data_IF_136678807422
#
_entry.id   IF_136678807422
#
_cell.length_a   1.000
_cell.length_b   1.000
_cell.length_c   1.000
_cell.angle_alpha   90.00
_cell.angle_beta   90.00
_cell.angle_gamma   90.00
#
_symmetry.space_group_name_H-M   'P 1'
#
loop_
_entity.id
_entity.type
_entity.pdbx_description
1 polymer ?
#
# COMPACT_ATOMS: atom_id res chain seq x y z
N UNK A 1 -24.64 -40.44 4.67
CA UNK A 1 -23.27 -39.49 3.97
C UNK A 1 -22.40 -40.75 3.80
N UNK A 2 -21.46 -41.15 3.35
CA UNK A 2 -20.54 -40.89 2.99
C UNK A 2 -19.06 -40.26 3.71
N UNK A 3 -18.51 -40.81 4.97
CA UNK A 3 -16.97 -39.44 5.12
C UNK A 3 -16.45 -39.11 4.00
N UNK A 4 -16.59 -39.63 3.20
CA UNK A 4 -15.39 -39.49 1.99
C UNK A 4 -15.71 -38.07 1.36
N UNK A 5 -17.23 -37.68 1.12
CA UNK A 5 -17.11 -36.74 0.75
C UNK A 5 -16.96 -35.08 1.38
N UNK A 6 -16.97 -35.41 2.37
CA UNK A 6 -17.35 -34.18 3.47
C UNK A 6 -15.43 -34.15 3.35
N UNK A 7 -14.94 -35.19 3.74
CA UNK A 7 -12.73 -34.95 3.38
C UNK A 7 -13.22 -34.38 2.22
N UNK A 8 -13.40 -34.98 1.17
CA UNK A 8 -12.95 -34.70 -0.03
C UNK A 8 -12.84 -32.99 -0.31
N UNK A 9 -13.90 -32.26 0.22
CA UNK A 9 -14.76 -31.25 0.42
C UNK A 9 -13.27 -30.24 1.47
N UNK A 10 -13.25 -31.04 2.61
CA UNK A 10 -12.05 -29.72 3.36
C UNK A 10 -10.65 -30.27 3.02
N UNK A 11 -10.36 -31.27 2.08
CA UNK A 11 -8.88 -31.42 1.66
C UNK A 11 -9.07 -29.95 0.42
N UNK A 12 -10.59 -29.69 -0.11
CA UNK A 12 -10.24 -28.66 -1.75
C UNK A 12 -10.37 -27.09 -0.86
N UNK A 13 -10.46 -26.99 0.27
CA UNK A 13 -10.57 -25.96 1.18
C UNK A 13 -9.28 -25.96 1.54
N UNK A 14 -8.16 -26.95 2.02
CA UNK A 14 -7.24 -27.27 2.46
C UNK A 14 -6.16 -26.52 0.93
N UNK A 15 -6.47 -27.02 -0.04
CA UNK A 15 -5.44 -27.04 -1.18
C UNK A 15 -5.74 -25.46 -1.82
N UNK A 16 -6.91 -24.80 -1.54
CA UNK A 16 -7.00 -23.83 -1.89
C UNK A 16 -6.24 -22.53 -1.05
N UNK A 17 -6.36 -23.05 -0.10
CA UNK A 17 -5.75 -21.99 1.24
C UNK A 17 -4.16 -22.03 0.93
N UNK A 18 -3.73 -22.92 0.53
CA UNK A 18 -2.36 -22.98 0.04
C UNK A 18 -1.96 -22.32 -1.22
N UNK A 19 -2.57 -22.45 -2.10
CA UNK A 19 -2.93 -22.11 -3.36
C UNK A 19 -2.58 -20.79 -3.21
N UNK A 20 -3.69 -19.87 -2.57
CA UNK A 20 -3.47 -18.30 -2.34
C UNK A 20 -2.66 -17.94 -1.50
N UNK A 21 -1.98 -18.54 -0.84
CA UNK A 21 -1.00 -18.44 -0.18
C UNK A 21 0.41 -18.30 -0.35
N UNK A 22 0.75 -19.28 -1.95
CA UNK A 22 1.66 -19.18 -2.66
C UNK A 22 1.53 -18.62 -3.93
N UNK A 23 -0.04 -18.00 -3.89
CA UNK A 23 -0.34 -17.14 -4.78
C UNK A 23 -0.09 -15.63 -4.65
N UNK A 24 -0.26 -15.41 -3.68
CA UNK A 24 0.49 -13.91 -2.48
C UNK A 24 1.78 -14.33 -2.28
N UNK A 25 2.93 -15.20 -2.32
CA UNK A 25 3.72 -14.32 -2.15
C UNK A 25 4.40 -14.42 -3.57
N UNK A 26 4.23 -15.00 -4.38
CA UNK A 26 4.20 -15.12 -6.33
C UNK A 26 4.02 -13.52 -6.70
N UNK A 27 2.76 -12.73 -6.17
CA UNK A 27 2.80 -11.51 -6.22
C UNK A 27 3.28 -10.88 -5.51
N UNK A 28 4.75 -11.05 -4.78
CA UNK A 28 4.90 -9.91 -3.66
C UNK A 28 6.29 -9.17 -4.41
N UNK A 29 5.99 -8.11 -4.57
CA UNK A 29 7.74 -7.30 -4.93
C UNK A 29 8.72 -8.03 -4.98
N UNK A 30 9.25 -8.70 -4.23
CA UNK A 30 10.58 -9.04 -3.50
C UNK A 30 10.69 -10.40 -4.97
N UNK A 31 9.50 -11.30 -5.26
CA UNK A 31 9.89 -12.53 -6.49
C UNK A 31 8.86 -12.24 -7.52
N UNK A 32 8.03 -11.06 -8.08
CA UNK A 32 7.98 -10.73 -8.99
C UNK A 32 8.87 -9.68 -9.65
N UNK A 33 9.15 -9.77 -11.45
CA UNK A 33 9.99 -8.95 -12.40
C UNK A 33 8.74 -7.61 -11.81
N UNK A 34 9.35 -6.53 -11.46
CA UNK A 34 9.01 -5.19 -11.71
C UNK A 34 9.82 -4.37 -12.89
N UNK A 35 9.97 -5.00 -13.81
CA UNK A 35 10.31 -4.66 -14.99
C UNK A 35 10.62 -5.49 -16.56
N UNK A 36 10.60 -4.60 -17.20
CA UNK A 36 10.97 -5.43 -18.24
C UNK A 36 11.59 -4.78 -19.29
N UNK A 37 13.18 -5.60 -19.94
CA UNK A 37 13.95 -5.18 -20.69
C UNK A 37 14.37 -5.22 -21.59
N UNK A 38 13.11 -4.95 -22.99
CA UNK A 38 12.84 -5.87 -24.50
C UNK A 38 12.72 -4.77 -24.89
N UNK A 39 12.99 -5.21 -25.91
CA UNK A 39 12.88 -4.25 -27.68
C UNK A 39 11.38 -4.60 -27.79
N UNK A 40 10.69 -5.73 -28.30
CA UNK A 40 9.80 -5.89 -28.17
C UNK A 40 8.50 -5.55 -27.46
N UNK A 41 8.63 -5.80 -26.12
CA UNK A 41 7.59 -5.20 -25.43
C UNK A 41 7.87 -3.78 -25.32
N UNK A 42 8.71 -3.21 -25.70
CA UNK A 42 8.67 -1.54 -25.94
C UNK A 42 7.97 -0.62 -26.93
N UNK A 43 7.51 -1.78 -27.75
CA UNK A 43 7.16 -1.43 -28.93
C UNK A 43 5.30 -1.59 -28.78
N UNK A 44 5.29 -2.03 -27.92
CA UNK A 44 3.49 -2.39 -27.46
C UNK A 44 3.05 -1.02 -26.61
N UNK A 45 1.81 -1.45 -26.79
CA UNK A 45 1.05 0.30 -26.13
C UNK A 45 0.68 0.05 -24.68
N UNK A 46 1.40 0.47 -24.03
CA UNK A 46 1.34 0.10 -22.04
C UNK A 46 -0.15 0.64 -22.00
N UNK A 47 -0.95 1.21 -22.49
CA UNK A 47 -2.38 2.26 -22.05
C UNK A 47 -3.49 1.23 -23.05
N UNK A 48 -3.53 0.29 -23.74
CA UNK A 48 -4.17 -0.60 -24.16
C UNK A 48 -3.94 -2.06 -23.51
N UNK A 49 -2.96 -2.86 -22.75
CA UNK A 49 -2.36 -3.24 -21.75
C UNK A 49 -3.10 -3.10 -20.40
N UNK A 50 -2.85 -2.08 -20.24
CA UNK A 50 -3.91 -1.69 -18.89
C UNK A 50 -5.36 -1.63 -19.11
N UNK A 51 -5.97 -1.28 -20.24
CA UNK A 51 -7.17 -1.15 -20.49
C UNK A 51 -7.90 -2.49 -20.41
N UNK A 52 -7.16 -3.51 -20.85
CA UNK A 52 -7.37 -5.11 -20.68
C UNK A 52 -7.15 -5.58 -19.28
N UNK A 53 -6.02 -5.20 -18.75
CA UNK A 53 -6.36 -5.98 -17.16
C UNK A 53 -7.22 -5.61 -16.37
N UNK A 54 -7.36 -4.22 -16.53
CA UNK A 54 -8.69 -3.77 -16.14
C UNK A 54 -9.50 -4.20 -16.41
N UNK A 55 -10.29 -4.36 -17.12
CA UNK A 55 -11.44 -5.07 -17.96
C UNK A 55 -11.73 -6.65 -17.19
N UNK A 56 -10.34 -7.24 -17.97
CA UNK A 56 -10.74 -8.92 -17.21
C UNK A 56 -10.56 -8.95 -15.80
N UNK A 57 -9.71 -8.02 -15.31
CA UNK A 57 -10.08 -8.05 -13.86
C UNK A 57 -11.19 -7.56 -12.85
N UNK A 58 -11.80 -6.25 -13.49
CA UNK A 58 -13.41 -6.31 -12.96
C UNK A 58 -14.16 -7.33 -13.09
N UNK A 59 -14.09 -8.44 -14.67
CA UNK A 59 -14.83 -9.59 -14.97
C UNK A 59 -14.70 -10.29 -13.94
N UNK A 60 -13.14 -10.55 -13.50
CA UNK A 60 -12.98 -11.73 -12.37
C UNK A 60 -13.65 -11.16 -11.11
N UNK A 61 -13.32 -9.89 -10.50
CA UNK A 61 -14.50 -9.79 -9.65
C UNK A 61 -15.63 -9.89 -9.21
N UNK A 62 -16.18 -9.59 -10.27
CA UNK A 62 -17.41 -10.26 -10.08
C UNK A 62 -18.12 -11.13 -10.26
N UNK A 63 -17.27 -12.12 -11.08
CA UNK A 63 -17.58 -13.47 -11.21
C UNK A 63 -17.03 -14.22 -9.30
N UNK A 64 -15.78 -13.58 -8.58
CA UNK A 64 -15.22 -13.87 -7.78
C UNK A 64 -16.38 -13.54 -6.21
N UNK A 65 -17.21 -12.53 -6.30
CA UNK A 65 -18.07 -12.13 -5.56
C UNK A 65 -19.65 -12.83 -5.69
N UNK A 66 -19.49 -13.51 -6.76
CA UNK A 66 -20.29 -14.44 -7.20
C UNK A 66 -20.38 -15.82 -6.63
N UNK A 67 -19.13 -16.46 -6.86
CA UNK A 67 -19.20 -17.75 -6.81
C UNK A 67 -18.78 -17.93 -5.20
N UNK A 68 -18.35 -16.49 -4.18
CA UNK A 68 -18.27 -16.47 -2.98
C UNK A 68 -19.92 -16.27 -1.97
N UNK A 69 -20.58 -15.46 -2.84
CA UNK A 69 -21.58 -15.51 -2.43
C UNK A 69 -22.37 -17.27 -2.25
N UNK A 70 -22.28 -17.75 -3.38
CA UNK A 70 -22.97 -18.57 -3.56
C UNK A 70 -22.43 -19.58 -2.83
N UNK A 71 -20.94 -19.82 -2.18
CA UNK A 71 -20.34 -20.76 -1.65
C UNK A 71 -20.74 -20.59 -0.12
N UNK A 72 -20.94 -18.91 0.31
CA UNK A 72 -21.65 -18.84 1.50
C UNK A 72 -22.69 -19.31 1.60
N UNK A 73 -23.71 -19.39 0.74
CA UNK A 73 -25.35 -20.16 0.65
C UNK A 73 -24.77 -21.68 0.73
N UNK A 74 -24.02 -22.34 -0.18
CA UNK A 74 -23.75 -23.72 -0.51
C UNK A 74 -23.69 -24.04 0.97
N UNK A 75 -22.67 -23.38 1.93
CA UNK A 75 -22.11 -23.89 2.85
C UNK A 75 -23.13 -23.68 4.31
N UNK A 76 -24.73 -23.27 4.13
CA UNK A 76 -25.88 -23.16 4.97
C UNK A 76 -26.23 -24.48 5.50
N UNK A 77 -26.29 -24.73 6.63
CA UNK A 77 -27.04 -26.28 6.88
C UNK A 77 -28.63 -25.99 6.45
N UNK A 78 -29.69 -26.82 6.42
CA UNK A 78 -30.63 -26.98 6.44
C UNK A 78 -31.79 -26.28 7.23
N UNK A 79 -32.90 -25.52 7.42
CA UNK A 79 -33.59 -24.51 8.47
C UNK A 79 -33.65 -25.92 9.58
N UNK A 80 -33.49 -25.40 10.80
CA UNK A 80 -33.60 -26.73 11.99
C UNK A 80 -32.57 -27.21 12.45
N UNK A 81 -31.42 -27.26 12.00
CA UNK A 81 -29.92 -27.95 12.41
C UNK A 81 -29.20 -26.57 13.39
N UNK A 82 -28.56 -26.82 14.14
CA UNK A 82 -28.16 -26.33 15.19
C UNK A 82 -26.75 -25.78 14.44
N UNK A 83 -26.83 -24.17 14.60
CA UNK A 83 -25.92 -23.46 13.38
C UNK A 83 -24.75 -23.21 14.07
N UNK A 84 -24.68 -23.36 15.55
CA UNK A 84 -23.15 -23.16 15.89
C UNK A 84 -22.65 -24.39 16.69
N UNK A 85 -21.88 -25.45 15.69
CA UNK A 85 -21.07 -26.24 16.13
C UNK A 85 -19.64 -25.83 15.64
N UNK A 86 -18.88 -26.48 16.89
CA UNK A 86 -17.19 -27.33 15.84
C UNK A 86 -16.89 -27.27 14.97
N UNK A 87 -17.62 -28.00 14.14
CA UNK A 87 -17.89 -28.03 12.93
C UNK A 87 -19.02 -28.06 11.75
N UNK A 88 -17.98 -26.91 11.42
CA UNK A 88 -19.17 -25.99 10.21
C UNK A 88 -19.25 -26.25 9.20
N UNK A 89 -19.26 -27.64 8.68
CA UNK A 89 -19.71 -28.46 7.80
C UNK A 89 -20.56 -29.84 8.24
N UNK A 90 -21.31 -29.47 9.73
CA UNK A 90 -22.03 -30.83 10.00
C UNK A 90 -23.46 -29.59 9.62
N UNK A 91 -24.02 -30.97 8.83
CA UNK A 91 -25.59 -30.74 8.80
C UNK A 91 -25.94 -30.36 7.44
N UNK A 92 -24.84 -29.97 6.33
CA UNK A 92 -25.10 -30.20 4.72
C UNK A 92 -25.67 -31.36 3.74
N UNK A 93 -26.66 -31.23 3.08
CA UNK A 93 -26.74 -32.28 2.46
C UNK A 93 -26.13 -32.27 1.07
N UNK A 94 -26.21 -33.26 0.51
CA UNK A 94 -25.32 -33.96 -0.76
C UNK A 94 -25.13 -32.87 -1.76
N UNK A 95 -26.55 -32.01 -2.47
CA UNK A 95 -26.40 -30.94 -3.02
C UNK A 95 -25.73 -29.66 -2.94
N UNK A 96 -25.75 -29.07 -1.27
CA UNK A 96 -24.77 -28.30 -0.94
C UNK A 96 -23.62 -28.53 -0.77
N UNK A 97 -22.88 -30.06 -0.86
CA UNK A 97 -21.49 -30.30 -0.82
C UNK A 97 -20.97 -29.75 -1.96
N UNK A 98 -21.78 -30.65 -3.34
CA UNK A 98 -21.77 -30.69 -4.51
C UNK A 98 -21.45 -29.07 -5.19
N UNK A 99 -22.54 -28.50 -4.96
CA UNK A 99 -22.62 -26.89 -4.96
C UNK A 99 -21.18 -26.29 -4.63
N UNK A 100 -20.57 -26.74 -3.57
CA UNK A 100 -19.81 -25.97 -2.54
C UNK A 100 -18.33 -26.43 -3.56
N UNK A 101 -18.45 -27.48 -3.83
CA UNK A 101 -17.29 -28.18 -4.15
C UNK A 101 -16.99 -28.07 -6.21
N UNK A 102 -18.14 -27.63 -6.61
CA UNK A 102 -17.95 -26.89 -7.79
C UNK A 102 -17.37 -25.46 -7.95
N UNK A 103 -18.14 -24.53 -6.65
CA UNK A 103 -17.52 -23.04 -6.78
C UNK A 103 -16.00 -23.19 -5.83
N UNK A 104 -15.39 -24.07 -4.89
CA UNK A 104 -14.59 -24.03 -4.97
C UNK A 104 -13.06 -24.44 -5.67
N UNK A 105 -13.38 -25.47 -6.63
CA UNK A 105 -12.61 -26.13 -8.30
C UNK A 105 -12.92 -24.52 -8.68
N UNK A 106 -14.20 -23.63 -9.15
CA UNK A 106 -13.91 -23.19 -9.99
C UNK A 106 -12.74 -21.54 -9.40
N UNK A 107 -13.00 -21.21 -7.94
CA UNK A 107 -12.05 -20.39 -7.29
C UNK A 107 -10.30 -20.95 -7.30
N UNK A 108 -10.47 -21.74 -7.43
CA UNK A 108 -8.96 -22.76 -7.57
C UNK A 108 -8.21 -22.61 -8.34
N UNK A 109 -9.16 -23.28 -9.74
CA UNK A 109 -8.88 -23.26 -11.51
C UNK A 109 -8.87 -21.90 -11.86
N UNK A 110 -9.98 -21.34 -11.98
CA UNK A 110 -10.43 -20.47 -12.60
C UNK A 110 -9.69 -18.30 -12.15
N UNK A 111 -10.53 -18.39 -10.98
CA UNK A 111 -10.24 -17.35 -9.90
C UNK A 111 -9.14 -17.05 -9.97
N UNK A 112 -8.82 -17.25 -8.73
CA UNK A 112 -7.10 -16.90 -7.95
C UNK A 112 -6.11 -17.24 -9.00
N UNK A 113 -5.78 -17.82 -9.93
CA UNK A 113 -4.69 -17.68 -10.71
C UNK A 113 -5.04 -16.94 -11.87
N UNK A 114 -5.78 -16.52 -12.41
CA UNK A 114 -5.81 -15.09 -13.40
C UNK A 114 -5.97 -14.01 -12.45
N UNK A 115 -6.38 -13.81 -11.77
CA UNK A 115 -6.09 -12.59 -11.04
C UNK A 115 -4.71 -11.98 -10.88
N UNK A 116 -3.85 -13.76 -10.20
CA UNK A 116 -2.41 -13.49 -9.69
C UNK A 116 -1.49 -13.37 -10.97
N UNK A 117 -2.48 -13.93 -12.01
CA UNK A 117 -1.55 -13.50 -13.64
C UNK A 117 -1.71 -12.30 -14.01
N UNK A 118 -3.08 -11.71 -13.59
CA UNK A 118 -3.06 -10.16 -14.55
C UNK A 118 -2.46 -9.06 -13.41
N UNK A 119 -2.05 -9.50 -11.71
CA UNK A 119 -1.43 -9.03 -10.86
C UNK A 119 0.13 -8.84 -11.68
N UNK A 120 0.92 -10.00 -11.90
CA UNK A 120 2.08 -10.00 -11.65
C UNK A 120 2.20 -9.93 -13.76
N UNK A 121 1.47 -9.64 -14.38
CA UNK A 121 1.63 -8.66 -15.66
C UNK A 121 1.98 -7.35 -15.75
N UNK A 122 0.68 -7.22 -14.87
CA UNK A 122 0.57 -5.27 -14.99
C UNK A 122 2.30 -4.97 -13.91
N UNK A 123 2.85 -6.05 -12.75
CA UNK A 123 3.89 -5.35 -12.49
C UNK A 123 4.91 -5.58 -13.46
N UNK A 124 5.26 -7.00 -14.24
CA UNK A 124 6.13 -6.68 -15.33
C UNK A 124 6.47 -5.48 -16.04
N UNK A 125 5.21 -5.38 -16.28
CA UNK A 125 5.22 -4.29 -17.56
C UNK A 125 4.81 -2.80 -16.70
N UNK A 126 4.95 -2.69 -15.69
CA UNK A 126 4.91 -1.44 -14.59
C UNK A 126 6.27 -0.44 -15.02
N UNK A 127 7.61 -0.61 -15.63
CA UNK A 127 7.93 -0.06 -16.34
C UNK A 127 8.85 -1.00 -17.48
N UNK A 128 8.74 -0.21 -18.26
CA UNK A 128 9.49 -1.10 -19.52
C UNK A 128 10.68 -0.12 -20.22
N UNK A 129 11.99 -0.73 -20.01
CA UNK A 129 12.94 -0.33 -21.17
C UNK A 129 13.42 -1.01 -22.19
N UNK A 130 14.06 -0.14 -23.31
CA UNK A 130 14.82 -0.72 -24.15
C UNK A 130 15.58 -1.18 -24.12
N UNK A 131 16.46 -1.81 -24.72
CA UNK A 131 17.63 -2.95 -24.60
C UNK A 131 18.62 -1.95 -25.00
N UNK A 132 20.25 -1.17 -24.51
CA UNK A 132 21.36 -0.71 -25.10
C UNK A 132 21.40 -1.44 -26.72
N UNK A 133 22.56 -0.73 -27.47
CA UNK A 133 22.97 -1.05 -29.08
C UNK A 133 23.99 -2.47 -28.64
N UNK A 134 24.30 -2.56 -27.34
CA UNK A 134 25.66 -3.41 -27.19
C UNK A 134 24.68 -5.00 -26.74
N UNK A 135 23.40 -4.72 -26.13
CA UNK A 135 23.14 -5.50 -25.28
C UNK A 135 21.87 -6.33 -26.48
N UNK A 136 21.46 -5.55 -27.48
CA UNK A 136 20.81 -5.98 -28.09
C UNK A 136 21.54 -6.55 -29.32
N UNK A 137 22.91 -6.86 -29.94
CA UNK A 137 23.59 -7.14 -30.73
C UNK A 137 24.35 -8.37 -30.14
N UNK A 138 24.20 -8.48 -28.85
CA UNK A 138 24.89 -9.53 -28.44
C UNK A 138 24.80 -10.97 -28.65
N UNK A 139 25.84 -11.60 -29.73
CA UNK A 139 25.61 -12.41 -30.09
C UNK A 139 25.79 -13.82 -29.15
N UNK A 140 26.24 -13.52 -27.82
CA UNK A 140 25.70 -14.87 -26.46
C UNK A 140 24.76 -14.99 -26.13
N UNK A 141 23.64 -13.57 -26.41
CA UNK A 141 22.45 -13.71 -25.71
C UNK A 141 21.55 -14.27 -27.09
N UNK A 142 22.15 -13.86 -28.38
CA UNK A 142 21.20 -14.75 -29.86
C UNK A 142 21.58 -15.93 -29.35
N UNK A 143 22.66 -16.23 -29.03
CA UNK A 143 22.95 -18.08 -29.21
C UNK A 143 22.48 -18.91 -27.59
N UNK A 144 22.35 -18.08 -26.62
CA UNK A 144 21.60 -18.36 -25.31
C UNK A 144 19.73 -18.68 -25.47
N UNK A 145 19.84 -17.92 -26.49
CA UNK A 145 18.19 -18.02 -26.73
C UNK A 145 17.57 -19.30 -27.95
N UNK A 146 18.80 -19.35 -28.96
CA UNK A 146 18.49 -20.58 -29.76
C UNK A 146 18.76 -21.85 -29.13
N UNK A 147 19.18 -21.88 -27.75
CA UNK A 147 19.64 -23.06 -26.11
C UNK A 147 18.54 -22.85 -26.16
N UNK A 148 17.39 -22.57 -25.92
CA UNK A 148 16.07 -22.31 -25.07
C UNK A 148 16.27 -21.35 -23.63
N UNK A 149 17.53 -20.79 -23.45
CA UNK A 149 17.65 -19.97 -22.51
C UNK A 149 16.30 -18.72 -22.09
N UNK A 150 15.80 -18.30 -20.72
CA UNK A 150 15.48 -17.41 -20.18
C UNK A 150 16.65 -16.12 -20.05
N UNK A 151 16.31 -15.01 -20.86
CA UNK A 151 17.12 -13.93 -20.41
C UNK A 151 16.84 -13.11 -19.94
N UNK A 152 17.80 -12.53 -18.45
CA UNK A 152 17.64 -11.59 -17.56
C UNK A 152 18.76 -10.79 -17.43
N UNK A 153 18.18 -9.44 -17.94
CA UNK A 153 19.30 -8.40 -18.17
C UNK A 153 19.46 -7.57 -16.83
N UNK A 154 20.58 -7.18 -16.49
CA UNK A 154 21.16 -6.47 -15.87
C UNK A 154 20.82 -4.91 -15.97
N UNK A 155 21.57 -4.05 -14.62
CA UNK A 155 21.16 -2.73 -15.41
C UNK A 155 21.98 -2.23 -16.46
N UNK A 156 23.02 -2.99 -16.78
CA UNK A 156 24.05 -2.03 -17.88
C UNK A 156 23.47 -2.46 -19.22
N UNK A 157 22.66 -2.98 -19.32
CA UNK A 157 21.35 -3.63 -20.79
C UNK A 157 20.32 -2.42 -20.88
N UNK A 158 19.91 -1.72 -19.87
CA UNK A 158 18.57 -1.08 -19.75
C UNK A 158 19.41 0.48 -20.75
N UNK A 159 18.50 0.49 -21.63
CA UNK A 159 18.46 1.60 -22.98
C UNK A 159 17.59 3.02 -22.19
N UNK A 160 16.76 3.56 -23.01
CA UNK A 160 15.55 4.45 -22.56
C UNK A 160 14.34 3.85 -22.19
N UNK A 161 13.99 4.50 -21.46
CA UNK A 161 12.35 4.29 -20.66
C UNK A 161 11.43 3.98 -21.92
N UNK A 162 10.79 3.69 -22.48
CA UNK A 162 9.88 3.03 -22.99
C UNK A 162 8.26 3.80 -22.48
N UNK A 163 7.85 4.68 -22.01
CA UNK A 163 6.69 5.38 -21.15
C UNK A 163 5.73 4.90 -21.82
N UNK A 164 5.39 5.07 -22.92
CA UNK A 164 4.62 4.88 -23.83
C UNK A 164 4.14 3.28 -24.05
N UNK A 165 5.09 2.53 -23.75
CA UNK A 165 4.67 0.71 -23.12
C UNK A 165 4.08 0.17 -21.88
N UNK A 166 4.95 1.22 -20.68
CA UNK A 166 4.78 0.99 -19.90
C UNK A 166 3.76 1.12 -19.18
N UNK A 167 2.98 0.23 -18.40
CA UNK A 167 1.61 0.70 -17.71
C UNK A 167 1.29 1.10 -16.47
N UNK A 168 2.52 1.34 -16.19
CA UNK A 168 3.35 2.46 -14.96
C UNK A 168 2.74 1.49 -13.21
N UNK A 169 3.81 2.15 -12.40
CA UNK A 169 4.14 1.53 -11.21
C UNK A 169 2.78 1.63 -10.64
N UNK A 170 1.97 2.95 -10.44
CA UNK A 170 0.82 3.39 -9.42
C UNK A 170 -0.30 2.50 -9.78
N UNK A 171 -0.43 1.97 -11.41
CA UNK A 171 -1.48 1.23 -11.54
C UNK A 171 -1.05 -0.06 -11.25
N UNK A 172 0.18 -0.60 -11.71
CA UNK A 172 0.26 -1.83 -10.99
C UNK A 172 0.20 -2.10 -9.90
N UNK A 173 0.82 -1.15 -8.59
CA UNK A 173 0.65 -1.51 -7.31
C UNK A 173 -0.94 -1.59 -6.81
N UNK A 174 -2.01 -0.67 -7.26
CA UNK A 174 -3.45 -0.38 -7.13
C UNK A 174 -3.73 -2.20 -7.22
N UNK A 175 -3.64 -2.33 -8.53
CA UNK A 175 -3.80 -3.83 -9.29
C UNK A 175 -3.50 -4.99 -7.92
N UNK A 176 -1.96 -4.60 -7.77
CA UNK A 176 -1.19 -5.94 -6.67
C UNK A 176 -2.58 -5.97 -5.62
N UNK A 177 -2.39 -4.51 -4.84
CA UNK A 177 -2.86 -4.73 -3.67
C UNK A 177 -4.03 -5.06 -3.86
N UNK A 178 -4.96 -4.85 -4.55
CA UNK A 178 -6.20 -5.37 -4.54
C UNK A 178 -6.52 -6.77 -5.10
N UNK A 179 -5.93 -7.34 -5.59
CA UNK A 179 -5.78 -8.88 -6.30
C UNK A 179 -5.43 -9.63 -4.76
N UNK A 180 -4.27 -8.86 -4.14
CA UNK A 180 -3.58 -10.05 -2.88
C UNK A 180 -4.81 -9.41 -1.34
N UNK A 181 -5.71 -8.48 -1.64
CA UNK A 181 -6.77 -8.42 -0.64
C UNK A 181 -7.74 -9.08 -0.91
N UNK A 182 -8.19 -9.80 -2.06
CA UNK A 182 -9.29 -10.44 -2.79
C UNK A 182 -8.46 -11.84 -2.50
N UNK A 183 -7.51 -12.28 -2.62
CA UNK A 183 -6.94 -13.54 -2.31
C UNK A 183 -6.80 -13.87 -1.17
N UNK A 184 -6.35 -13.05 -0.32
CA UNK A 184 -6.43 -13.36 1.09
C UNK A 184 -7.71 -13.40 1.89
N UNK A 185 -8.79 -12.34 1.41
CA UNK A 185 -10.06 -12.77 2.13
C UNK A 185 -10.67 -13.96 1.18
N UNK A 186 -10.35 -14.29 0.78
CA UNK A 186 -10.60 -15.80 -0.06
C UNK A 186 -10.13 -16.85 0.66
N UNK A 187 -8.86 -17.06 1.04
CA UNK A 187 -7.83 -17.44 2.04
C UNK A 187 -8.72 -17.86 3.57
N UNK A 188 -8.92 -16.57 3.97
CA UNK A 188 -9.89 -16.63 4.89
C UNK A 188 -11.09 -16.79 5.28
N UNK A 189 -11.93 -16.52 3.91
CA UNK A 189 -13.15 -17.16 3.94
C UNK A 189 -13.21 -18.89 3.82
N UNK A 190 -12.12 -19.37 2.97
CA UNK A 190 -12.16 -21.16 3.26
C UNK A 190 -11.69 -21.54 4.74
N UNK A 191 -10.86 -20.88 5.41
CA UNK A 191 -10.27 -20.83 7.03
C UNK A 191 -11.43 -21.03 7.75
N UNK A 192 -12.61 -20.52 7.44
CA UNK A 192 -13.56 -20.15 8.47
C UNK A 192 -14.68 -21.25 8.40
N UNK A 193 -14.68 -22.42 6.75
CA UNK A 193 -15.11 -23.50 6.72
C UNK A 193 -14.13 -24.67 7.39
N UNK A 194 -13.14 -24.68 7.74
CA UNK A 194 -12.42 -25.75 8.03
C UNK A 194 -12.79 -26.39 8.97
N UNK A 195 -12.27 -27.40 9.61
CA UNK A 195 -12.37 -28.32 11.14
C UNK A 195 -11.64 -28.48 11.76
N UNK A 196 -11.09 -28.45 12.67
CA UNK A 196 -9.94 -28.22 13.59
C UNK A 196 -9.18 -28.84 13.43
N UNK A 197 -9.33 -30.23 12.69
CA UNK A 197 -8.05 -30.82 12.16
C UNK A 197 -7.39 -30.27 10.96
N UNK A 198 -7.89 -30.16 9.84
CA UNK A 198 -7.52 -29.19 8.80
C UNK A 198 -7.00 -27.86 9.19
N UNK A 199 -7.72 -27.09 10.25
CA UNK A 199 -6.81 -26.07 10.76
C UNK A 199 -5.59 -26.37 10.91
N UNK A 200 -5.44 -27.09 12.37
CA UNK A 200 -3.78 -27.44 12.50
C UNK A 200 -3.02 -27.94 11.16
N UNK A 201 -3.64 -28.55 10.82
CA UNK A 201 -2.48 -28.88 9.40
C UNK A 201 -2.19 -27.27 8.76
N UNK A 202 -3.00 -26.53 8.53
CA UNK A 202 -3.10 -25.18 8.01
C UNK A 202 -1.92 -24.43 9.02
N UNK A 203 -1.74 -24.65 10.03
CA UNK A 203 -1.40 -23.93 11.31
C UNK A 203 0.12 -23.58 11.17
N UNK A 204 0.54 -25.35 11.24
CA UNK A 204 1.73 -26.21 10.78
C UNK A 204 2.60 -26.18 9.57
N UNK A 205 1.51 -25.78 8.36
CA UNK A 205 2.54 -25.53 6.94
C UNK A 205 2.92 -23.68 7.24
N UNK A 206 1.89 -23.10 7.49
CA UNK A 206 1.99 -21.56 7.73
C UNK A 206 3.13 -21.23 8.48
N UNK A 207 3.71 -21.98 9.71
CA UNK A 207 4.90 -21.86 11.02
C UNK A 207 5.78 -22.55 9.75
N UNK A 208 5.65 -23.68 9.16
CA UNK A 208 6.97 -23.84 8.18
C UNK A 208 7.36 -23.00 7.41
N UNK A 209 6.34 -21.95 6.38
CA UNK A 209 6.94 -21.23 5.68
C UNK A 209 7.06 -19.85 5.87
N UNK A 210 7.01 -19.45 7.04
CA UNK A 210 6.69 -18.23 7.93
C UNK A 210 7.77 -18.01 8.77
N UNK A 211 8.23 -19.07 9.49
CA UNK A 211 8.69 -19.13 10.72
C UNK A 211 8.12 -19.20 11.61
N UNK A 212 8.63 -19.40 13.46
CA UNK A 212 7.70 -19.73 14.08
C UNK A 212 7.49 -17.88 14.98
N UNK A 213 8.69 -17.52 14.44
CA UNK A 213 8.31 -15.88 14.74
C UNK A 213 6.85 -14.59 14.16
N UNK A 214 6.59 -15.65 13.13
CA UNK A 214 6.16 -14.58 11.85
C UNK A 214 4.67 -13.70 12.83
N UNK A 215 4.64 -12.94 12.71
CA UNK A 215 3.06 -12.74 13.08
C UNK A 215 1.80 -13.09 11.97
N UNK A 216 1.81 -13.82 11.86
CA UNK A 216 0.61 -15.29 11.17
C UNK A 216 -0.71 -14.06 11.63
N UNK A 217 -1.31 -13.63 10.43
CA UNK A 217 -2.53 -13.75 10.86
C UNK A 217 -3.30 -14.38 11.36
N UNK A 218 -4.06 -13.80 12.53
CA UNK A 218 -4.89 -14.66 13.12
C UNK A 218 -5.62 -15.90 12.38
N UNK A 219 -5.67 -17.34 12.66
CA UNK A 219 -6.53 -18.08 12.09
C UNK A 219 -8.11 -17.66 12.28
N UNK A 220 -9.18 -17.36 11.40
CA UNK A 220 -10.34 -16.93 11.35
C UNK A 220 -11.55 -18.01 12.55
N UNK A 221 -12.30 -18.02 13.28
CA UNK A 221 -13.21 -18.34 13.64
C UNK A 221 -13.65 -19.48 12.74
N UNK A 222 -13.82 -21.13 13.42
CA UNK A 222 -14.41 -21.89 12.18
C UNK A 222 -16.04 -21.44 12.41
N UNK A 223 -16.85 -20.40 12.45
CA UNK A 223 -17.93 -19.93 12.66
C UNK A 223 -18.36 -19.40 11.50
N UNK A 224 -20.10 -19.23 11.82
CA UNK A 224 -20.95 -19.52 10.38
C UNK A 224 -20.74 -17.27 10.59
N UNK A 225 -20.69 -16.93 11.72
CA UNK A 225 -20.80 -15.59 11.89
C UNK A 225 -19.88 -14.98 10.91
N UNK A 226 -18.04 -15.54 11.34
CA UNK A 226 -17.01 -15.18 10.87
C UNK A 226 -17.21 -15.37 9.35
N UNK A 227 -18.08 -16.52 8.68
CA UNK A 227 -17.76 -16.70 7.50
C UNK A 227 -19.09 -15.77 6.64
N UNK A 228 -19.88 -15.37 7.25
CA UNK A 228 -21.13 -13.76 6.82
C UNK A 228 -20.08 -12.93 6.71
N UNK A 229 -19.42 -12.50 7.95
CA UNK A 229 -18.68 -11.45 7.79
C UNK A 229 -17.63 -10.98 6.63
N UNK A 230 -16.99 -12.32 6.60
CA UNK A 230 -15.75 -12.76 5.42
C UNK A 230 -16.67 -12.07 4.06
N UNK A 231 -17.86 -12.99 3.99
CA UNK A 231 -18.57 -12.96 2.41
C UNK A 231 -18.32 -11.60 2.25
N UNK A 232 -19.20 -11.12 3.26
CA UNK A 232 -20.13 -9.13 3.33
C UNK A 232 -18.24 -8.56 2.80
N UNK A 233 -17.31 -8.70 3.57
CA UNK A 233 -16.34 -8.23 3.39
C UNK A 233 -15.99 -7.79 1.64
N UNK A 234 -15.81 -9.55 1.34
CA UNK A 234 -15.02 -9.91 -0.11
C UNK A 234 -16.33 -8.90 -0.82
N UNK A 235 -17.48 -8.63 -0.48
CA UNK A 235 -18.67 -8.91 -1.13
C UNK A 235 -18.35 -7.35 -1.95
N UNK A 236 -18.09 -6.26 -0.66
CA UNK A 236 -18.18 -5.05 -0.57
C UNK A 236 -16.79 -5.03 -1.51
N UNK A 237 -15.70 -5.46 -0.79
CA UNK A 237 -14.18 -4.73 -1.38
C UNK A 237 -14.68 -4.84 -2.96
N UNK A 238 -15.11 -6.15 -3.73
CA UNK A 238 -15.36 -6.08 -4.85
C UNK A 238 -15.92 -5.32 -5.83
N UNK A 239 -16.84 -5.10 -5.00
CA UNK A 239 -18.31 -3.65 -5.12
C UNK A 239 -17.40 -2.30 -5.40
N UNK A 240 -16.62 -2.03 -4.72
CA UNK A 240 -15.91 -0.80 -4.25
C UNK A 240 -15.05 -0.82 -4.92
N UNK A 241 -14.28 -1.84 -5.52
CA UNK A 241 -13.21 -1.87 -6.29
C UNK A 241 -13.69 -1.71 -7.86
N UNK A 242 -14.82 -2.22 -8.00
CA UNK A 242 -15.47 -2.02 -9.07
C UNK A 242 -16.23 -0.45 -9.37
N UNK A 243 -16.60 0.27 -8.56
CA UNK A 243 -17.14 1.59 -8.47
C UNK A 243 -18.64 1.86 -8.06
N UNK A 244 -19.34 0.47 -7.64
CA UNK A 244 -20.32 0.67 -6.88
C UNK A 244 -20.61 0.67 -6.22
N UNK A 245 -19.86 0.55 -4.88
CA UNK A 245 -19.87 0.73 -3.25
C UNK A 245 -20.30 2.37 -3.17
N UNK A 246 -20.69 2.43 -1.49
CA UNK A 246 -20.75 3.98 -0.85
C UNK A 246 -19.19 4.25 -0.33
N UNK A 247 -18.07 4.21 -0.37
CA UNK A 247 -17.22 4.74 -0.70
C UNK A 247 -17.24 5.94 -2.02
N UNK A 248 -16.11 6.74 -1.74
CA UNK A 248 -16.22 7.80 -2.56
C UNK A 248 -15.14 7.22 -3.90
N UNK A 249 -15.90 7.27 -5.06
CA UNK A 249 -15.61 6.48 -6.44
C UNK A 249 -14.40 6.93 -6.68
N UNK A 250 -13.52 8.01 -6.62
CA UNK A 250 -12.29 8.37 -6.89
C UNK A 250 -11.00 7.43 -6.16
N UNK A 251 -11.29 7.20 -4.32
CA UNK A 251 -10.79 6.63 -3.77
C UNK A 251 -10.52 5.26 -4.11
N UNK A 252 -11.53 4.87 -4.03
CA UNK A 252 -12.20 3.01 -3.83
C UNK A 252 -12.42 2.21 -5.02
N UNK A 253 -12.55 2.89 -6.30
CA UNK A 253 -12.30 2.12 -7.25
C UNK A 253 -11.34 1.55 -7.87
N UNK A 254 -11.13 0.63 -8.89
CA UNK A 254 -9.76 0.32 -9.91
C UNK A 254 -9.24 1.54 -10.39
N UNK A 255 -8.11 1.91 -10.83
CA UNK A 255 -7.89 3.24 -11.53
C UNK A 255 -7.88 1.94 -12.57
N UNK A 256 -8.51 3.45 -13.71
CA UNK A 256 -7.98 2.72 -15.48
C UNK A 256 -6.88 3.10 -15.78
N UNK A 257 -5.88 3.37 -15.19
CA UNK A 257 -4.91 3.85 -16.25
C UNK A 257 -3.51 4.61 -14.41
N UNK A 258 -2.32 4.37 -15.35
CA UNK A 258 -1.32 4.87 -14.47
C UNK A 258 -2.03 6.49 -14.18
N UNK A 259 -2.01 7.26 -15.22
CA UNK A 259 -2.90 8.50 -14.61
C UNK A 259 -3.95 8.79 -13.76
N UNK A 260 -4.63 7.89 -14.14
CA UNK A 260 -5.52 8.10 -12.77
C UNK A 260 -5.31 7.23 -10.99
N UNK A 261 -4.54 6.42 -11.37
CA UNK A 261 -3.77 5.85 -10.22
C UNK A 261 -3.17 7.30 -9.48
N UNK A 262 -2.35 7.94 -10.29
CA UNK A 262 -1.39 9.25 -9.79
C UNK A 262 -2.38 9.79 -9.24
N UNK A 263 -3.22 10.23 -10.04
CA UNK A 263 -4.56 11.67 -9.55
C UNK A 263 -5.02 10.73 -8.08
N UNK A 264 -5.04 9.58 -7.88
CA UNK A 264 -5.82 9.03 -6.25
C UNK A 264 -4.20 9.16 -5.32
N UNK A 265 -3.37 8.97 -5.84
CA UNK A 265 -1.93 9.33 -4.97
C UNK A 265 -1.98 10.82 -4.56
N UNK A 266 -1.91 11.72 -5.47
CA UNK A 266 -2.48 13.03 -5.37
C UNK A 266 -3.27 13.50 -4.07
N UNK A 267 -4.28 13.03 -4.37
CA UNK A 267 -5.67 13.46 -3.05
C UNK A 267 -5.05 13.13 -1.83
N UNK A 268 -4.58 11.57 -2.05
CA UNK A 268 -4.65 11.23 -0.80
C UNK A 268 -2.90 11.95 -0.07
N UNK A 269 -2.14 12.47 -0.76
CA UNK A 269 -0.93 13.09 -0.64
C UNK A 269 -1.51 14.71 -0.04
N UNK A 270 -2.35 15.43 -0.88
CA UNK A 270 -2.93 16.51 -0.21
C UNK A 270 -3.64 16.36 0.88
N UNK A 271 -4.28 15.16 1.22
CA UNK A 271 -5.44 15.04 2.33
C UNK A 271 -4.16 15.20 3.58
N UNK A 272 -3.07 14.21 3.24
CA UNK A 272 -2.02 14.61 4.57
C UNK A 272 -1.32 15.63 4.47
N UNK A 273 -1.34 16.31 3.89
CA UNK A 273 -1.05 17.80 3.71
C UNK A 273 -1.48 18.73 4.51
N UNK A 274 -2.57 18.65 4.06
CA UNK A 274 -3.99 19.47 4.88
C UNK A 274 -3.69 19.14 5.84
N UNK A 275 -4.41 18.13 6.42
CA UNK A 275 -4.12 17.41 7.64
C UNK A 275 -2.10 17.87 9.03
N UNK A 276 -1.29 17.86 8.27
CA UNK A 276 -0.18 18.15 9.08
C UNK A 276 0.24 19.60 9.00
N UNK A 277 -0.59 20.64 8.32
CA UNK A 277 -0.65 21.48 8.24
C UNK A 277 -1.88 22.15 9.06
N UNK A 278 -2.61 21.91 9.48
CA UNK A 278 -4.49 21.94 10.28
C UNK A 278 -3.53 21.60 11.87
N UNK A 279 -2.51 20.12 11.76
CA UNK A 279 -1.82 19.94 12.98
C UNK A 279 -1.20 21.12 13.69
N UNK A 280 -0.08 21.70 12.87
CA UNK A 280 0.76 22.62 12.89
C UNK A 280 0.03 23.95 13.39
N UNK A 281 -0.94 24.64 12.65
CA UNK A 281 -1.73 25.53 13.02
C UNK A 281 -2.69 25.48 14.72
N UNK A 282 -3.17 24.09 14.65
CA UNK A 282 -3.72 23.76 16.12
C UNK A 282 -2.83 23.87 17.17
N UNK A 283 -1.52 23.37 17.12
CA UNK A 283 -0.29 23.67 17.80
C UNK A 283 0.05 24.78 18.35
N UNK A 284 -0.08 25.91 17.60
CA UNK A 284 0.18 27.16 17.32
C UNK A 284 -0.89 28.55 17.96
N UNK A 285 -2.12 27.95 17.76
CA UNK A 285 -3.35 28.56 18.65
C UNK A 285 -3.28 27.67 19.43
N UNK A 286 -2.75 26.45 20.61
CA UNK A 286 -2.98 26.04 21.44
C UNK A 286 -2.18 27.75 22.58
N UNK A 287 -2.43 28.08 23.17
CA UNK A 287 -2.16 28.44 24.28
C UNK A 287 -2.44 27.81 25.94
N UNK A 288 -1.36 27.73 26.68
CA UNK A 288 -1.24 26.66 27.92
C UNK A 288 -1.93 27.72 28.49
N UNK A 289 -3.01 27.49 28.94
CA UNK A 289 -4.12 27.40 30.12
C UNK A 289 -5.07 26.13 30.69
N UNK A 290 -4.62 25.37 30.90
CA UNK A 290 -4.94 23.84 31.82
C UNK A 290 -4.49 24.19 32.90
N UNK A 291 -4.74 25.01 33.91
CA UNK A 291 -4.30 25.08 35.20
C UNK A 291 -5.56 23.96 35.61
N UNK A 292 -5.09 22.87 35.34
CA UNK A 292 -6.16 21.49 36.63
C UNK A 292 -5.73 20.14 35.67
N UNK A 293 -4.85 19.88 36.55
CA UNK A 293 -4.40 18.32 36.12
C UNK A 293 -3.59 18.03 37.78
N UNK A 294 -4.74 17.21 38.48
CA UNK A 294 -4.77 16.88 40.18
C UNK A 294 -4.10 15.44 39.35
N UNK A 295 -2.76 15.02 40.07
CA UNK A 295 -1.61 14.22 40.21
C UNK A 295 -2.15 13.09 39.75
N UNK A 296 -2.76 12.21 39.10
CA UNK A 296 -3.54 11.14 39.20
C UNK A 296 -3.68 10.86 36.94
N UNK A 297 -2.76 11.36 36.53
CA UNK A 297 -3.13 10.57 35.02
C UNK A 297 -2.67 9.20 34.47
N UNK A 298 -3.59 8.70 34.37
CA UNK A 298 -3.49 7.49 33.67
C UNK A 298 -2.42 7.48 32.04
N UNK A 299 -1.30 6.19 31.90
CA UNK A 299 -0.94 6.18 30.66
C UNK A 299 -1.42 6.37 29.73
N UNK A 300 -2.46 6.32 29.24
CA UNK A 300 -3.19 6.73 28.17
C UNK A 300 -3.28 8.45 27.84
N UNK A 301 -3.34 8.89 28.76
CA UNK A 301 -3.57 10.79 28.46
C UNK A 301 -2.20 11.14 28.09
N UNK A 302 -0.72 10.69 28.01
CA UNK A 302 0.42 11.31 28.13
C UNK A 302 0.14 11.65 26.33
N UNK A 303 -0.25 10.96 25.63
CA UNK A 303 -0.26 10.86 24.19
C UNK A 303 -1.43 11.41 23.47
N UNK A 304 -2.18 11.95 24.72
CA UNK A 304 -3.26 13.23 24.70
C UNK A 304 -3.26 14.65 24.46
N UNK A 305 -2.02 15.27 25.49
CA UNK A 305 -1.50 16.37 25.18
C UNK A 305 -1.51 16.75 24.78
N UNK A 306 -1.86 18.05 24.05
CA UNK A 306 -2.07 19.17 23.44
C UNK A 306 -0.79 19.98 23.33
N UNK A 307 0.06 19.66 21.96
CA UNK A 307 1.74 20.60 21.85
C UNK A 307 1.63 21.97 22.14
N UNK A 308 2.37 21.95 23.35
CA UNK A 308 2.34 23.90 24.02
C UNK A 308 4.04 24.46 23.44
N UNK A 309 3.74 25.27 21.94
CA UNK A 309 4.62 25.88 21.42
C UNK A 309 5.18 27.43 22.58
N UNK A 310 6.55 27.42 22.75
CA UNK A 310 6.65 28.40 23.45
C UNK A 310 6.71 29.85 22.38
N UNK A 311 7.21 30.80 22.36
CA UNK A 311 7.41 31.75 21.45
C UNK A 311 8.05 32.33 20.61
N UNK A 312 9.23 31.49 20.37
CA UNK A 312 10.04 31.47 19.73
C UNK A 312 9.70 30.22 18.77
N UNK A 313 9.40 28.81 19.40
CA UNK A 313 9.18 27.66 18.13
C UNK A 313 7.58 28.10 17.42
N UNK A 314 6.59 29.15 17.93
CA UNK A 314 5.47 29.65 17.35
C UNK A 314 6.34 30.61 16.46
N UNK A 315 7.20 31.50 16.31
CA UNK A 315 7.64 32.09 15.27
C UNK A 315 8.27 31.26 14.13
N UNK A 316 8.78 30.46 14.87
CA UNK A 316 9.54 29.11 13.84
C UNK A 316 8.17 28.41 13.13
N UNK A 317 7.25 27.84 13.55
CA UNK A 317 5.96 27.39 13.12
C UNK A 317 5.24 28.11 12.24
N UNK A 318 5.43 29.69 12.44
CA UNK A 318 4.98 30.83 12.06
C UNK A 318 5.33 30.77 10.40
N UNK A 319 7.23 30.56 9.96
CA UNK A 319 7.75 30.47 8.86
C UNK A 319 7.65 29.51 8.40
N UNK A 320 7.50 28.02 8.66
CA UNK A 320 7.15 26.82 8.31
C UNK A 320 6.14 27.04 7.38
N UNK A 321 4.56 27.17 8.40
CA UNK A 321 3.44 27.35 7.89
C UNK A 321 3.78 28.13 6.43
N UNK A 322 4.08 28.95 6.46
CA UNK A 322 4.09 29.92 5.00
C UNK A 322 4.92 28.88 4.14
N UNK A 323 5.96 28.48 4.29
CA UNK A 323 6.60 27.61 3.30
C UNK A 323 5.70 26.53 2.88
N UNK A 324 4.90 25.79 3.90
CA UNK A 324 3.99 24.68 3.68
C UNK A 324 2.99 25.10 3.12
N UNK A 325 2.43 26.19 3.02
CA UNK A 325 1.17 26.59 2.11
C UNK A 325 1.61 26.90 0.58
N UNK A 326 3.28 27.41 0.91
CA UNK A 326 3.56 27.72 -0.92
C UNK A 326 3.79 26.66 -1.53
N UNK A 327 4.61 25.27 -1.03
CA UNK A 327 4.60 24.13 -1.38
C UNK A 327 3.60 23.21 -2.00
N UNK A 328 2.26 23.62 -1.11
CA UNK A 328 0.60 23.31 -1.66
C UNK A 328 0.33 23.34 -2.46
N UNK A 329 0.56 24.86 -2.54
CA UNK A 329 -0.36 25.34 -3.62
C UNK A 329 0.54 25.53 -5.38
N UNK A 330 2.11 24.95 -5.04
CA UNK A 330 2.72 24.46 -6.40
C UNK A 330 2.25 23.17 -6.73
N UNK A 331 2.17 22.15 -5.47
CA UNK A 331 1.20 20.75 -5.77
C UNK A 331 0.26 21.12 -6.35
N UNK A 332 -0.86 21.79 -6.15
CA UNK A 332 -1.74 22.02 -6.52
C UNK A 332 -1.97 21.88 -8.04
N UNK A 333 -1.24 23.38 -8.86
CA UNK A 333 -0.93 24.06 -9.78
C UNK A 333 -0.26 22.71 -10.59
N UNK A 334 0.69 22.41 -10.21
CA UNK A 334 1.33 21.41 -11.21
C UNK A 334 0.47 19.75 -11.82
N UNK A 335 -0.20 19.65 -10.49
CA UNK A 335 -1.05 18.67 -10.45
C UNK A 335 -2.12 19.10 -11.64
N UNK A 336 -2.52 20.26 -11.71
CA UNK A 336 -3.79 20.69 -12.52
C UNK A 336 -3.20 20.59 -13.63
N UNK A 337 -1.93 21.08 -14.05
CA UNK A 337 -1.35 20.91 -15.64
C UNK A 337 -0.96 19.77 -15.92
N UNK A 338 -0.32 18.59 -14.89
CA UNK A 338 -0.26 17.55 -15.45
C UNK A 338 -1.07 16.34 -15.79
N UNK A 339 -2.02 16.47 -14.75
CA UNK A 339 -3.40 15.92 -15.18
C UNK A 339 -4.25 16.40 -15.39
N UNK A 340 -4.14 18.00 -16.46
CA UNK A 340 -5.12 18.77 -17.24
C UNK A 340 -4.41 18.46 -18.71
N UNK A 341 -3.13 18.26 -18.80
CA UNK A 341 -2.64 18.21 -20.19
C UNK A 341 -2.67 16.64 -21.10
N UNK A 342 -3.38 17.29 -22.19
CA UNK A 342 -3.61 15.88 -23.27
C UNK A 342 -1.98 15.66 -23.88
N UNK A 343 -0.90 16.23 -23.40
CA UNK A 343 0.39 15.78 -23.60
C UNK A 343 0.94 14.39 -23.93
N UNK A 344 1.26 13.84 -25.13
CA UNK A 344 1.20 12.20 -24.80
C UNK A 344 2.92 11.94 -24.04
N UNK A 345 3.22 12.54 -23.28
CA UNK A 345 4.86 12.41 -23.01
C UNK A 345 5.54 12.75 -21.43
N UNK A 346 4.12 12.73 -20.40
CA UNK A 346 4.23 13.00 -19.29
C UNK A 346 4.61 11.47 -18.65
N UNK A 347 5.69 11.02 -18.01
CA UNK A 347 6.01 10.51 -17.08
C UNK A 347 5.45 10.54 -15.82
N UNK A 348 3.88 9.45 -15.62
CA UNK A 348 3.22 9.52 -14.68
C UNK A 348 3.75 8.71 -13.53
N UNK A 349 4.55 7.83 -13.74
CA UNK A 349 5.74 7.63 -12.30
C UNK A 349 6.46 8.57 -11.55
N UNK A 350 7.10 9.66 -12.63
CA UNK A 350 8.05 10.46 -12.04
C UNK A 350 7.33 11.32 -11.53
N UNK A 351 5.89 11.64 -11.50
CA UNK A 351 5.07 12.45 -11.35
C UNK A 351 4.47 12.34 -9.97
N UNK A 352 4.25 10.93 -9.63
CA UNK A 352 3.62 10.45 -8.85
C UNK A 352 4.78 10.20 -7.70
N UNK A 353 6.08 9.76 -8.24
CA UNK A 353 7.04 9.98 -7.34
C UNK A 353 7.23 11.08 -6.41
N UNK A 354 7.54 12.25 -7.16
CA UNK A 354 7.96 13.78 -6.54
C UNK A 354 6.55 14.06 -5.79
N UNK A 355 5.39 13.59 -6.17
CA UNK A 355 3.68 14.08 -4.85
C UNK A 355 4.20 13.12 -4.14
N UNK A 356 4.39 11.91 -3.70
CA UNK A 356 4.77 11.12 -2.48
C UNK A 356 6.01 11.52 -1.71
N UNK A 357 7.03 11.61 -2.17
CA UNK A 357 8.22 12.21 -1.76
C UNK A 357 7.66 13.69 -0.76
N UNK A 358 7.60 15.01 -1.77
CA UNK A 358 6.54 15.93 -0.98
C UNK A 358 5.60 16.38 0.23
N UNK A 359 4.89 15.09 -0.10
CA UNK A 359 3.47 14.89 1.10
C UNK A 359 4.91 14.35 2.79
N UNK A 360 5.73 13.21 2.51
CA UNK A 360 6.27 12.72 3.29
C UNK A 360 7.33 13.98 3.84
N UNK A 361 8.11 14.28 2.98
CA UNK A 361 8.98 15.58 3.22
C UNK A 361 8.10 16.69 4.14
N UNK A 362 7.02 17.19 4.14
CA UNK A 362 6.19 17.82 4.65
C UNK A 362 6.17 17.03 5.93
N UNK A 363 5.36 16.12 6.31
CA UNK A 363 5.39 15.68 7.59
C UNK A 363 6.36 15.60 8.49
N UNK A 364 7.20 15.08 7.73
CA UNK A 364 9.09 14.91 8.16
C UNK A 364 9.31 16.51 8.65
N UNK A 365 8.76 17.97 8.04
CA UNK A 365 9.10 19.35 8.67
C UNK A 365 8.40 19.51 9.70
N UNK A 366 6.62 19.32 9.56
CA UNK A 366 5.58 19.33 10.19
C UNK A 366 6.73 18.61 12.07
N UNK A 367 6.70 17.31 12.00
CA UNK A 367 7.26 16.49 12.67
C UNK A 367 8.65 17.14 13.65
N UNK A 368 9.43 17.53 12.92
CA UNK A 368 10.93 18.17 13.44
C UNK A 368 10.67 19.83 14.02
N UNK A 369 9.21 20.21 13.29
CA UNK A 369 9.03 21.35 14.09
C UNK A 369 7.85 21.40 15.66
N UNK A 370 7.58 20.36 15.62
CA UNK A 370 6.55 20.10 16.61
C UNK A 370 7.07 19.08 17.66
N UNK A 371 7.83 18.30 17.32
CA UNK A 371 8.68 17.33 18.15
C UNK A 371 10.57 17.69 18.38
N UNK A 372 10.58 17.89 17.59
CA UNK A 372 11.99 18.13 17.85
C UNK A 372 12.75 18.35 19.52
N UNK A 373 13.03 17.73 20.22
CA UNK A 373 13.45 17.60 21.56
C UNK A 373 12.84 16.84 22.41
N UNK A 374 11.81 15.79 22.15
CA UNK A 374 11.30 14.44 22.67
C UNK A 374 11.86 13.16 22.68
N UNK A 375 13.11 13.04 21.77
CA UNK A 375 13.76 11.91 21.65
C UNK A 375 14.50 11.25 23.05
N UNK A 376 14.89 11.97 23.74
CA UNK A 376 15.18 11.48 25.41
C UNK A 376 14.55 10.34 25.98
N UNK A 377 13.26 10.25 25.71
CA UNK A 377 12.59 9.05 26.13
C UNK A 377 13.49 7.21 25.40
N UNK A 378 14.73 7.40 25.74
CA UNK A 378 15.65 6.21 25.26
C UNK A 378 14.60 5.17 26.21
N UNK A 379 14.50 3.71 26.07
CA UNK A 379 13.66 3.10 26.79
C UNK A 379 15.11 2.62 28.29
N UNK A 380 16.23 3.25 28.14
CA UNK A 380 16.92 2.10 29.13
C UNK A 380 17.05 3.70 30.15
N UNK A 381 15.99 4.10 30.85
CA UNK A 381 15.76 5.19 31.97
C UNK A 381 15.25 4.21 33.02
N UNK A 382 14.51 3.15 32.25
CA UNK A 382 13.70 2.23 33.44
C UNK A 382 14.09 0.96 34.30
N UNK A 383 15.51 1.00 33.80
CA UNK A 383 16.48 0.01 34.73
C UNK A 383 17.91 0.32 35.09
N UNK A 384 18.15 1.43 36.21
CA UNK A 384 19.13 1.54 36.88
C UNK A 384 18.98 1.93 37.82
N UNK A 385 18.45 0.93 38.84
CA UNK A 385 18.83 0.85 39.79
C UNK A 385 19.94 0.10 40.39
N UNK A 386 21.08 0.26 40.22
CA UNK A 386 22.46 -0.19 40.67
C UNK A 386 23.51 0.61 40.14
N UNK A 387 24.54 1.50 40.82
CA UNK A 387 25.82 1.35 40.60
C UNK A 387 26.96 2.85 39.75
N UNK A 388 27.00 3.67 41.08
CA UNK A 388 28.11 4.16 41.00
C UNK A 388 28.96 4.15 39.43
N UNK A 389 29.38 5.71 39.12
CA UNK A 389 30.53 6.19 39.13
C UNK A 389 31.08 7.04 37.59
N UNK A 390 31.21 8.42 38.03
CA UNK A 390 31.52 9.43 37.02
C UNK A 390 30.53 10.32 36.19
N UNK A 391 30.43 10.94 36.64
CA UNK A 391 30.24 12.13 35.79
C UNK A 391 30.96 12.49 34.37
N UNK A 392 30.84 12.81 33.52
CA UNK A 392 31.56 13.35 32.22
C UNK A 392 30.87 14.25 31.66
N UNK A 393 30.31 15.04 32.01
CA UNK A 393 29.22 16.23 31.29
C UNK A 393 29.87 16.70 29.79
N UNK A 394 29.68 15.50 28.99
CA UNK A 394 29.08 16.34 27.68
C UNK A 394 28.16 17.00 27.20
N UNK A 395 27.98 18.89 27.24
CA UNK A 395 27.62 19.68 27.04
C UNK A 395 27.82 19.28 25.15
N UNK A 396 26.96 18.47 24.69
CA UNK A 396 26.32 18.39 23.46
C UNK A 396 25.71 19.39 23.29
N UNK A 397 26.13 20.36 22.57
CA UNK A 397 25.79 21.95 22.15
C UNK A 397 24.52 21.67 21.29
N UNK A 398 23.19 22.18 21.73
CA UNK A 398 21.64 22.82 21.26
C UNK A 398 22.12 22.87 19.64
N UNK A 399 22.82 22.76 19.17
CA UNK A 399 22.74 22.99 17.64
C UNK A 399 21.92 21.27 16.68
N UNK A 400 21.62 21.10 17.26
CA UNK A 400 21.70 19.52 16.68
C UNK A 400 20.11 19.72 15.76
N UNK A 401 19.19 20.51 16.46
CA UNK A 401 17.45 20.46 16.37
C UNK A 401 17.59 21.47 15.00
N UNK A 402 18.22 22.41 14.89
CA UNK A 402 18.85 23.91 14.48
C UNK A 402 18.73 22.95 12.97
N UNK A 403 19.73 22.79 12.80
CA UNK A 403 20.62 21.81 11.47
C UNK A 403 19.50 20.63 11.00
N UNK A 404 18.68 20.22 11.63
CA UNK A 404 17.67 18.99 11.37
C UNK A 404 16.69 19.71 10.36
N UNK A 405 15.92 20.64 11.27
CA UNK A 405 14.74 21.85 10.76
C UNK A 405 15.12 22.42 9.52
N UNK A 406 16.62 22.86 9.27
CA UNK A 406 16.80 23.36 8.24
C UNK A 406 16.97 22.52 7.03
N UNK A 407 17.85 21.01 7.55
CA UNK A 407 17.95 19.99 6.43
C UNK A 407 16.67 19.79 6.03
N UNK A 408 15.16 19.47 6.67
CA UNK A 408 14.33 19.08 6.21
C UNK A 408 13.59 20.56 5.64
N UNK A 409 13.78 21.28 5.98
CA UNK A 409 12.91 22.98 4.87
C UNK A 409 13.80 22.77 3.89
N UNK A 410 14.88 22.48 3.52
CA UNK A 410 15.68 23.02 1.99
C UNK A 410 14.95 21.36 1.47
N UNK A 411 15.06 20.18 2.03
CA UNK A 411 14.36 19.29 0.91
C UNK A 411 13.49 19.36 1.04
N UNK A 412 12.47 19.74 1.54
CA UNK A 412 10.94 20.29 1.27
C UNK A 412 11.05 21.32 0.11
N UNK A 413 11.80 22.11 0.21
CA UNK A 413 12.09 22.95 -1.16
C UNK A 413 12.37 22.71 -2.02
N UNK A 414 13.84 21.50 -2.20
CA UNK A 414 14.31 21.46 -3.17
C UNK A 414 13.15 20.11 -4.20
N UNK A 415 12.33 19.86 -3.24
CA UNK A 415 11.53 18.57 -3.74
C UNK A 415 9.76 19.79 -4.05
N UNK A 416 9.69 20.61 -3.83
CA UNK A 416 8.80 21.72 -4.68
C UNK A 416 10.05 22.23 -6.04
N UNK A 417 10.53 22.27 -5.83
CA UNK A 417 10.83 22.50 -7.15
C UNK A 417 11.44 21.50 -8.59
N UNK A 418 11.51 20.26 -7.61
CA UNK A 418 11.16 19.31 -8.53
C UNK A 418 9.96 18.94 -9.26
N UNK A 419 9.30 18.84 -8.32
CA UNK A 419 7.66 19.23 -8.63
C UNK A 419 7.12 19.84 -10.22
N UNK A 420 7.97 21.72 -9.32
CA UNK A 420 7.51 22.15 -10.60
C UNK A 420 8.07 22.42 -12.14
N UNK A 421 9.66 21.41 -12.00
CA UNK A 421 9.92 21.34 -12.84
C UNK A 421 9.55 20.80 -14.46
N UNK A 422 8.62 19.44 -13.76
CA UNK A 422 7.76 18.50 -14.54
C UNK A 422 6.53 19.28 -14.86
N UNK A 423 6.16 20.54 -15.12
CA UNK A 423 6.02 21.39 -15.92
C UNK A 423 6.37 23.02 -16.27
N UNK A 424 7.12 22.53 -17.12
CA UNK A 424 8.33 23.56 -17.49
C UNK A 424 7.05 24.44 -19.14
N UNK A 425 7.23 26.04 -18.61
CA UNK A 425 7.32 26.73 -17.48
C UNK A 425 6.10 27.47 -16.76
N UNK A 426 5.14 26.58 -16.64
CA UNK A 426 4.17 26.75 -16.16
C UNK A 426 3.61 27.43 -14.65
N UNK A 427 4.67 27.03 -13.42
CA UNK A 427 4.93 26.94 -12.57
C UNK A 427 5.76 27.71 -11.74
N UNK A 428 5.83 29.34 -10.85
CA UNK A 428 7.00 29.77 -10.91
C UNK A 428 7.22 29.44 -9.86
N UNK A 429 8.55 29.70 -8.85
CA UNK A 429 9.12 29.32 -8.08
C UNK A 429 9.59 30.24 -6.65
N UNK A 430 9.09 31.34 -7.05
CA UNK A 430 9.25 32.82 -6.68
C UNK A 430 8.76 32.89 -5.17
N UNK A 431 7.79 32.12 -5.13
CA UNK A 431 6.87 32.44 -4.03
C UNK A 431 7.42 31.61 -2.78
N UNK A 432 7.63 30.02 -3.19
CA UNK A 432 8.39 29.36 -2.34
C UNK A 432 10.19 30.02 -1.42
N UNK A 433 10.90 30.25 -2.79
CA UNK A 433 12.01 30.66 -2.27
C UNK A 433 11.83 31.71 -1.42
N UNK A 434 10.84 32.75 -1.54
CA UNK A 434 10.84 33.62 -0.85
C UNK A 434 10.29 33.00 0.62
N UNK A 435 9.19 32.39 0.68
CA UNK A 435 8.98 31.44 1.82
C UNK A 435 10.00 31.11 2.78
N UNK A 436 10.85 30.51 1.99
CA UNK A 436 12.00 29.25 2.43
C UNK A 436 13.04 30.34 2.89
N UNK A 437 13.44 31.48 2.28
CA UNK A 437 14.65 32.41 2.58
C UNK A 437 13.99 33.40 3.91
N UNK A 438 12.45 33.18 3.92
CA UNK A 438 12.15 33.88 5.43
C UNK A 438 12.30 32.80 6.37
N UNK A 439 12.10 31.67 6.02
CA UNK A 439 12.31 30.62 7.42
C UNK A 439 13.66 30.32 7.84
N UNK A 440 14.59 30.18 6.83
CA UNK A 440 16.01 30.62 6.87
C UNK A 440 16.09 31.89 8.15
N UNK A 441 15.82 32.34 7.63
CA UNK A 441 16.24 33.86 8.40
C UNK A 441 15.27 34.10 9.64
N UNK A 442 14.82 33.02 10.43
CA UNK A 442 13.66 33.12 11.26
C UNK A 442 14.85 31.66 12.25
N UNK A 443 15.23 30.61 11.95
CA UNK A 443 16.13 29.70 12.31
C UNK A 443 17.82 30.57 12.49
N UNK A 444 18.14 31.43 12.34
CA UNK A 444 19.34 31.83 12.73
C UNK A 444 18.94 33.39 13.66
#
# INVERSE_FOLDING_TARGET
MSGGDRAALQSTLLRLCVLSATSLQAVHPSQAPQESVDNDTAKQDGAKLGEQIHHDLLTLLQKASKDVAGLSLAMRPPKGQVQDTEEPLAGLDDASVEAASRLLQSLASDIVPKLVFLANLAQKNQVVWTLTDAAANDESVKEAQKLGAQIVYGEGAKGSKAVAASVGRYFASEITRAVSEVVELIAQLCQSFMDARTRTVLQRAQIRREGATSHTSSIPPPSRSASLSLTKRLWNLCDGLAGQGTAPKHIARLPRSNREAVAKVWKQSVLVMEDSLAELVQAMETTGNDEDDDGTAELGEQWSKPVILSDEERSVAGAVRALLEQGLAVQKRVCQAVLGSAAPAIDFDVAGQAISELSEAQDDLVSAVLYAGDEDASPEDLEADQQDAVKESGEEDGDGDEDELRASAESYRALCGQLAALVTPSVPMDEVDRAYNAALATFL
#
